data_IF_802517016684
#
_entry.id   IF_802517016684
#
_cell.length_a   1.000
_cell.length_b   1.000
_cell.length_c   1.000
_cell.angle_alpha   90.00
_cell.angle_beta   90.00
_cell.angle_gamma   90.00
#
_symmetry.space_group_name_H-M   'P 1'
#
loop_
_entity.id
_entity.type
_entity.pdbx_description
1 polymer ?
#
# COMPACT_ATOMS: atom_id res chain seq x y z
N UNK A 1 27.86 -12.98 6.96
CA UNK A 1 26.26 -12.75 6.14
C UNK A 1 26.65 -10.72 6.35
N UNK A 2 26.37 -10.59 4.88
CA UNK A 2 26.41 -8.96 4.63
C UNK A 2 25.18 -8.31 5.29
N UNK A 3 25.31 -7.81 6.29
CA UNK A 3 24.10 -7.21 7.17
C UNK A 3 22.55 -6.97 5.88
N UNK A 4 21.86 -7.34 6.10
CA UNK A 4 20.80 -7.05 5.25
C UNK A 4 20.15 -5.28 5.56
N UNK A 5 20.96 -5.02 5.47
CA UNK A 5 20.44 -3.28 5.69
C UNK A 5 19.17 -3.34 4.89
N UNK A 6 18.24 -3.28 5.33
CA UNK A 6 16.89 -3.07 4.45
C UNK A 6 17.19 -1.13 3.81
N UNK A 7 17.02 -2.14 2.28
CA UNK A 7 17.19 -0.39 1.75
C UNK A 7 15.54 -0.20 1.54
N UNK A 8 15.85 1.28 1.63
CA UNK A 8 14.20 1.65 1.82
C UNK A 8 14.40 2.43 0.67
N UNK A 9 13.09 2.35 -0.41
CA UNK A 9 12.81 3.26 -1.64
C UNK A 9 11.93 4.59 -1.28
N UNK A 10 12.48 5.34 -1.76
CA UNK A 10 11.47 6.68 -2.29
C UNK A 10 10.27 6.28 -3.11
N UNK A 11 9.42 7.45 -2.67
CA UNK A 11 8.30 7.23 -3.87
C UNK A 11 8.68 7.45 -5.30
N UNK A 12 10.23 8.09 -5.99
CA UNK A 12 10.38 8.46 -7.02
C UNK A 12 11.53 6.84 -7.49
N UNK A 13 11.89 6.56 -6.90
CA UNK A 13 12.49 5.35 -7.35
C UNK A 13 11.43 3.91 -6.82
N UNK A 14 10.31 3.72 -6.19
CA UNK A 14 9.40 3.45 -6.51
C UNK A 14 8.76 3.09 -7.85
N UNK A 15 8.55 4.26 -8.36
CA UNK A 15 7.86 5.04 -9.47
C UNK A 15 9.02 4.34 -10.75
N UNK A 16 10.59 5.09 -10.52
CA UNK A 16 11.69 4.35 -11.29
C UNK A 16 11.15 2.77 -11.47
N UNK A 17 11.08 1.95 -10.68
CA UNK A 17 11.09 0.45 -10.70
C UNK A 17 9.82 0.00 -11.12
N UNK A 18 8.81 0.66 -10.80
CA UNK A 18 7.60 0.18 -11.52
C UNK A 18 7.78 0.69 -13.18
N UNK A 19 8.29 1.53 -13.49
CA UNK A 19 8.26 1.78 -14.97
C UNK A 19 9.48 1.04 -15.31
N UNK A 20 10.47 0.25 -14.89
CA UNK A 20 11.44 -0.28 -15.53
C UNK A 20 10.75 -2.03 -15.42
N UNK A 21 9.86 -2.07 -14.81
CA UNK A 21 8.66 -3.23 -14.31
C UNK A 21 8.42 -3.11 -15.62
N UNK A 22 7.49 -2.35 -16.06
CA UNK A 22 6.68 -1.87 -17.33
C UNK A 22 7.45 -2.36 -18.40
N UNK A 23 8.57 -1.61 -18.80
CA UNK A 23 9.36 -1.33 -19.63
C UNK A 23 9.86 -3.03 -20.27
N UNK A 24 10.41 -3.61 -19.27
CA UNK A 24 10.54 -4.88 -19.24
C UNK A 24 9.48 -5.86 -19.85
N UNK A 25 8.22 -5.68 -19.33
CA UNK A 25 6.99 -6.29 -19.97
C UNK A 25 6.58 -6.32 -21.35
N UNK A 26 6.41 -4.46 -21.31
CA UNK A 26 6.22 -4.44 -22.72
C UNK A 26 7.25 -5.00 -23.71
N UNK A 27 8.17 -4.77 -23.63
CA UNK A 27 9.75 -5.70 -23.93
C UNK A 27 9.53 -7.09 -24.53
N UNK A 28 8.65 -7.86 -23.81
CA UNK A 28 8.00 -9.34 -24.03
C UNK A 28 6.46 -9.08 -24.29
N UNK A 29 6.09 -7.85 -25.07
CA UNK A 29 4.78 -8.23 -25.42
C UNK A 29 3.48 -8.62 -23.89
N UNK A 30 4.20 -8.37 -22.92
CA UNK A 30 3.04 -8.86 -21.88
C UNK A 30 2.56 -7.55 -21.40
N UNK A 31 1.21 -7.85 -21.44
CA UNK A 31 0.67 -6.75 -20.05
C UNK A 31 0.00 -7.23 -18.67
N UNK A 32 0.03 -6.75 -17.77
CA UNK A 32 -0.08 -6.90 -16.13
C UNK A 32 -0.91 -5.67 -15.39
N UNK A 33 -2.10 -6.07 -14.48
CA UNK A 33 -2.06 -5.49 -14.21
C UNK A 33 -1.58 -5.29 -12.25
N UNK A 34 -1.15 -4.70 -11.90
CA UNK A 34 -0.61 -4.55 -10.50
C UNK A 34 -2.16 -3.51 -9.42
N UNK A 35 -2.09 -3.98 -8.47
CA UNK A 35 -3.20 -3.06 -7.59
C UNK A 35 -1.81 -3.13 -6.31
N UNK A 36 -1.38 -2.38 -6.25
CA UNK A 36 -0.57 -1.50 -4.88
C UNK A 36 -1.39 -1.06 -3.88
N UNK A 37 -0.42 -1.12 -2.50
CA UNK A 37 -0.98 -1.14 -1.78
C UNK A 37 -0.03 -0.88 -0.67
N UNK A 38 -0.35 -0.49 0.57
CA UNK A 38 0.91 -0.28 1.75
C UNK A 38 1.95 0.86 1.78
N UNK A 39 2.68 0.60 2.47
CA UNK A 39 4.04 1.81 2.27
C UNK A 39 4.25 2.76 1.18
N UNK A 40 3.82 1.47 0.09
CA UNK A 40 4.47 2.11 -1.23
C UNK A 40 3.21 3.18 -1.80
N UNK A 41 2.37 2.64 -1.71
CA UNK A 41 1.50 3.56 -2.51
C UNK A 41 1.07 5.21 -1.69
N UNK A 42 1.31 5.00 -0.03
CA UNK A 42 1.21 5.83 0.70
C UNK A 42 2.70 7.45 0.48
N UNK A 43 3.15 6.20 0.14
CA UNK A 43 4.51 7.00 -0.24
C UNK A 43 4.34 7.68 -1.30
N UNK A 44 3.89 7.46 -2.32
CA UNK A 44 3.55 8.08 -3.51
C UNK A 44 2.50 8.73 -4.05
N UNK A 45 1.19 8.35 -3.39
CA UNK A 45 0.58 9.54 -3.25
C UNK A 45 0.34 10.99 -2.22
N UNK A 46 1.10 10.79 -1.29
CA UNK A 46 1.38 11.94 -0.02
C UNK A 46 2.17 12.27 -1.05
N UNK A 47 2.98 11.91 -1.57
CA UNK A 47 4.51 12.73 -2.57
C UNK A 47 5.43 12.87 -1.17
N UNK A 48 5.56 11.58 -0.04
CA UNK A 48 5.42 12.13 1.20
C UNK A 48 7.62 11.78 1.37
N UNK A 49 8.49 11.91 1.77
CA UNK A 49 10.01 11.94 1.90
C UNK A 49 10.49 9.99 2.61
N UNK A 50 8.80 9.75 2.98
CA UNK A 50 8.89 8.38 2.97
C UNK A 50 9.47 7.36 2.26
N UNK A 51 10.64 6.84 3.15
CA UNK A 51 10.65 5.06 2.03
C UNK A 51 10.54 4.16 2.68
N UNK A 52 10.01 2.97 2.12
CA UNK A 52 9.35 1.72 2.62
C UNK A 52 10.51 0.84 2.01
N UNK A 53 10.70 -0.52 2.84
CA UNK A 53 11.31 -1.53 2.44
C UNK A 53 10.68 -2.29 0.80
N UNK A 54 9.79 -1.95 0.78
CA UNK A 54 9.04 -2.81 -0.36
C UNK A 54 7.97 -2.68 -0.57
N UNK A 55 7.18 -2.84 -2.27
CA UNK A 55 6.38 -2.50 -3.31
C UNK A 55 5.07 -3.80 -2.77
N UNK A 56 4.42 -3.65 -1.44
CA UNK A 56 3.03 -4.38 -1.51
C UNK A 56 2.21 -4.32 -2.80
N UNK A 57 1.74 -5.38 -3.52
CA UNK A 57 1.07 -5.22 -4.21
C UNK A 57 0.61 -6.31 -5.23
N UNK A 58 -0.65 -6.49 -5.72
CA UNK A 58 -1.13 -8.04 -6.22
C UNK A 58 -1.29 -7.41 -7.54
N UNK A 59 -0.87 -8.66 -8.66
CA UNK A 59 -0.46 -8.73 -9.95
C UNK A 59 -1.79 -10.06 -10.55
N UNK A 60 -1.96 -9.33 -11.89
CA UNK A 60 -3.28 -10.01 -12.75
C UNK A 60 -2.46 -11.61 -13.14
N UNK A 61 -1.00 -11.66 -13.21
CA UNK A 61 0.09 -12.59 -13.58
C UNK A 61 1.15 -12.28 -12.48
N UNK A 62 1.23 -12.96 -11.08
CA UNK A 62 2.23 -13.27 -10.01
C UNK A 62 3.67 -13.80 -10.59
N UNK A 63 3.15 -14.54 -11.52
CA UNK A 63 4.46 -15.44 -11.76
C UNK A 63 5.33 -14.47 -12.65
N UNK A 64 4.85 -14.02 -13.80
CA UNK A 64 5.55 -13.47 -14.89
C UNK A 64 6.33 -11.58 -14.08
N UNK A 65 5.31 -11.61 -13.02
CA UNK A 65 5.93 -10.28 -12.51
C UNK A 65 7.04 -10.47 -11.53
N UNK A 66 6.86 -11.54 -10.44
CA UNK A 66 8.15 -11.88 -9.60
C UNK A 66 9.44 -12.48 -10.72
N UNK A 67 9.43 -13.12 -11.62
CA UNK A 67 9.95 -13.03 -12.68
C UNK A 67 11.15 -12.21 -12.86
N UNK A 68 9.94 -11.34 -13.71
CA UNK A 68 10.86 -9.83 -14.09
C UNK A 68 11.33 -8.85 -12.84
N UNK A 69 10.72 -9.04 -11.90
CA UNK A 69 11.21 -8.53 -10.66
C UNK A 69 12.43 -8.89 -9.74
N UNK A 70 12.65 -10.03 -9.86
CA UNK A 70 14.04 -10.34 -9.88
C UNK A 70 15.27 -10.73 -10.60
N UNK A 71 14.93 -10.59 -11.69
CA UNK A 71 16.03 -10.03 -12.44
C UNK A 71 16.56 -8.46 -12.56
N UNK A 72 15.16 -7.72 -12.05
CA UNK A 72 15.72 -6.43 -11.81
C UNK A 72 16.22 -5.99 -10.62
N UNK A 73 15.75 -7.49 -9.48
CA UNK A 73 16.52 -6.86 -8.45
C UNK A 73 18.47 -7.25 -8.42
N UNK A 74 18.39 -8.22 -9.38
CA UNK A 74 19.62 -9.41 -9.22
C UNK A 74 20.59 -7.74 -10.03
N UNK A 75 20.22 -7.28 -11.28
CA UNK A 75 20.65 -6.38 -12.14
C UNK A 75 21.19 -4.87 -11.24
N UNK A 76 20.61 -4.35 -10.72
CA UNK A 76 20.32 -3.37 -9.34
C UNK A 76 20.88 -3.64 -8.10
N UNK A 77 21.29 -4.86 -7.70
CA UNK A 77 21.62 -5.11 -6.43
C UNK A 77 21.10 -4.75 -4.98
N UNK A 78 18.69 -5.07 -5.67
CA UNK A 78 18.13 -4.56 -4.76
C UNK A 78 17.88 -6.16 -3.99
N UNK A 79 17.05 -5.53 -2.54
CA UNK A 79 16.63 -7.04 -2.08
C UNK A 79 15.67 -7.88 -3.06
N UNK A 80 15.58 -9.64 -3.18
CA UNK A 80 15.19 -9.90 -4.34
C UNK A 80 13.79 -10.02 -3.93
N UNK A 81 13.47 -9.59 -2.18
CA UNK A 81 11.67 -8.97 -2.14
C UNK A 81 11.20 -8.06 -2.24
N UNK A 82 11.67 -6.79 -2.99
CA UNK A 82 11.55 -5.83 -2.98
C UNK A 82 10.34 -5.65 -3.73
N UNK A 83 9.71 -6.11 -4.62
CA UNK A 83 8.07 -6.60 -5.00
C UNK A 83 7.36 -7.74 -4.35
N UNK A 84 6.73 -7.61 -3.01
CA UNK A 84 5.98 -7.88 -2.37
C UNK A 84 4.66 -8.50 -2.51
N UNK A 85 4.04 -10.12 -3.01
CA UNK A 85 2.85 -10.19 -3.23
C UNK A 85 2.31 -11.06 -1.71
N UNK A 86 2.80 -11.05 -0.67
CA UNK A 86 2.34 -11.40 0.27
C UNK A 86 1.03 -11.02 1.36
N UNK A 87 0.15 -10.01 0.74
CA UNK A 87 -0.68 -9.23 0.96
C UNK A 87 -1.90 -9.87 -0.01
N UNK A 88 -1.80 -10.90 -0.36
CA UNK A 88 -3.09 -11.51 -1.20
C UNK A 88 -3.90 -12.34 -0.19
N UNK A 89 -3.14 -13.25 0.59
CA UNK A 89 -4.19 -13.62 1.55
C UNK A 89 -4.74 -12.51 3.11
N UNK A 90 -4.62 -11.11 2.44
CA UNK A 90 -5.07 -9.94 3.45
C UNK A 90 -5.93 -9.37 2.67
N UNK A 91 -6.10 -9.60 1.44
CA UNK A 91 -6.68 -8.45 0.62
C UNK A 91 -8.05 -9.41 0.03
N UNK A 92 -9.03 -8.94 0.24
CA UNK A 92 -10.44 -10.07 -0.33
C UNK A 92 -10.29 -9.88 -1.92
N UNK A 93 -10.27 -10.76 -2.85
CA UNK A 93 -10.68 -10.75 -4.22
C UNK A 93 -11.18 -9.76 -4.70
N UNK A 94 -12.13 -9.31 -4.13
CA UNK A 94 -13.20 -8.32 -4.53
C UNK A 94 -12.47 -6.56 -3.83
N UNK A 95 -11.71 -6.67 -3.27
CA UNK A 95 -11.17 -5.27 -2.75
C UNK A 95 -10.42 -4.64 -3.95
N UNK A 96 -9.64 -5.15 -4.89
CA UNK A 96 -9.47 -4.31 -6.32
C UNK A 96 -10.81 -4.11 -7.24
N UNK A 97 -12.08 -4.26 -7.09
CA UNK A 97 -13.33 -4.33 -8.33
C UNK A 97 -13.47 -3.09 -7.48
N UNK A 98 -13.55 -2.56 -5.75
CA UNK A 98 -14.57 -1.78 -5.05
C UNK A 98 -13.36 -0.55 -5.15
N UNK A 99 -12.63 -0.70 -4.55
CA UNK A 99 -11.52 0.87 -5.02
C UNK A 99 -11.92 1.71 -5.86
N UNK A 100 -12.82 2.48 -6.06
CA UNK A 100 -13.09 2.68 -7.33
C UNK A 100 -12.45 3.96 -7.43
N UNK A 101 -11.81 4.86 -6.28
CA UNK A 101 -10.82 6.04 -6.78
C UNK A 101 -9.65 5.26 -6.43
N UNK A 102 -8.95 4.65 -6.70
CA UNK A 102 -7.97 3.57 -7.13
C UNK A 102 -7.31 4.88 -8.31
N UNK A 103 -5.89 5.39 -8.18
CA UNK A 103 -4.97 6.02 -9.15
C UNK A 103 -4.92 5.14 -10.18
N UNK A 104 -4.64 5.77 -11.17
CA UNK A 104 -4.76 4.36 -12.34
C UNK A 104 -2.97 5.03 -13.24
N UNK A 105 -2.24 4.60 -13.46
CA UNK A 105 -1.29 4.69 -14.10
C UNK A 105 -0.83 3.30 -14.79
N UNK A 106 -0.37 3.80 -16.26
CA UNK A 106 0.12 3.05 -17.67
C UNK A 106 1.35 3.00 -17.79
N UNK A 107 2.42 2.23 -17.47
CA UNK A 107 3.91 2.00 -17.56
C UNK A 107 4.16 1.44 -18.33
N UNK A 108 4.24 1.48 -19.38
CA UNK A 108 4.68 0.25 -20.90
C UNK A 108 3.71 -0.68 -20.53
N UNK A 109 4.51 -2.11 -20.07
CA UNK A 109 3.53 -3.28 -20.38
C UNK A 109 2.59 -3.38 -18.64
N UNK A 110 3.19 -2.42 -17.53
CA UNK A 110 2.16 -2.60 -16.38
C UNK A 110 1.38 -1.41 -16.39
N UNK A 111 -0.20 -1.88 -15.98
CA UNK A 111 -0.88 -0.65 -15.44
C UNK A 111 -1.28 -1.18 -13.57
N UNK A 112 -0.56 -0.16 -13.24
CA UNK A 112 -0.69 0.33 -12.10
C UNK A 112 -1.68 0.76 -11.37
N UNK A 113 -2.65 0.67 -10.68
CA UNK A 113 -3.97 0.86 -9.80
C UNK A 113 -2.93 1.17 -8.50
N UNK A 114 -2.94 2.44 -7.92
CA UNK A 114 -2.68 2.42 -6.27
C UNK A 114 -3.87 2.72 -5.48
N UNK A 115 -4.15 2.02 -4.18
CA UNK A 115 -5.17 2.18 -3.61
C UNK A 115 -5.92 3.37 -3.14
N UNK A 116 -6.55 3.97 -3.29
CA UNK A 116 -7.20 5.18 -2.50
C UNK A 116 -6.37 5.43 -1.37
N UNK A 117 -6.68 6.99 -0.73
CA UNK A 117 -6.51 7.26 0.66
C UNK A 117 -7.17 6.74 1.71
N UNK A 118 -8.23 6.58 1.46
CA UNK A 118 -9.44 6.13 1.85
C UNK A 118 -9.34 4.74 2.34
N UNK A 119 -8.57 3.72 1.79
CA UNK A 119 -8.88 2.15 1.45
C UNK A 119 -7.16 2.24 2.29
N UNK A 120 -6.30 3.09 1.96
CA UNK A 120 -4.77 3.00 2.88
C UNK A 120 -5.11 2.80 3.98
N UNK A 121 -6.32 4.06 4.40
CA UNK A 121 -6.27 4.34 6.11
C UNK A 121 -7.27 3.16 6.16
N UNK A 122 -8.32 2.30 6.25
CA UNK A 122 -9.00 0.99 6.31
C UNK A 122 -7.95 0.23 6.81
N UNK A 123 -7.23 -0.31 5.48
CA UNK A 123 -6.17 -1.23 6.03
C UNK A 123 -5.10 -1.06 7.43
N UNK A 124 -4.35 -0.09 7.33
CA UNK A 124 -3.26 0.05 8.19
C UNK A 124 -4.08 0.24 9.46
N UNK A 125 -5.74 0.90 9.90
CA UNK A 125 -6.71 0.86 10.81
C UNK A 125 -7.10 -0.84 11.31
N UNK A 126 -7.35 -1.36 10.06
CA UNK A 126 -7.47 -3.05 10.40
C UNK A 126 -6.51 -3.70 10.85
N UNK A 127 -5.37 -3.90 10.07
CA UNK A 127 -3.93 -4.13 10.56
C UNK A 127 -3.52 -4.20 12.29
N UNK A 128 -3.77 -2.79 12.77
CA UNK A 128 -3.71 -2.41 14.32
C UNK A 128 -1.90 -2.38 14.66
N UNK A 129 -1.43 -2.26 13.72
CA UNK A 129 -0.21 -2.26 14.06
C UNK A 129 1.00 -0.81 14.56
N UNK A 130 1.17 -1.17 15.55
CA UNK A 130 2.39 0.20 16.22
C UNK A 130 3.28 1.25 15.29
N UNK A 131 3.91 0.25 14.06
CA UNK A 131 4.68 0.75 12.98
C UNK A 131 3.65 1.54 12.19
N UNK A 132 2.60 0.69 12.00
CA UNK A 132 1.45 1.63 10.65
C UNK A 132 0.81 3.50 11.46
N UNK A 133 1.07 3.70 12.72
CA UNK A 133 0.50 5.26 13.17
C UNK A 133 1.14 5.96 12.31
N UNK A 134 2.37 5.98 11.98
CA UNK A 134 2.83 7.69 11.54
C UNK A 134 1.95 7.70 10.07
N UNK A 135 1.92 6.37 9.27
CA UNK A 135 1.09 6.22 7.95
C UNK A 135 -0.37 6.66 8.12
N UNK A 136 -1.21 6.29 9.35
CA UNK A 136 -2.15 7.00 9.33
C UNK A 136 -2.54 7.97 10.06
N UNK A 137 -2.00 8.57 10.71
CA UNK A 137 -1.93 10.19 11.08
C UNK A 137 -2.00 10.83 9.95
N UNK A 138 -0.93 10.37 8.71
CA UNK A 138 -0.32 11.25 7.90
C UNK A 138 -1.79 10.80 6.34
N UNK A 139 -2.17 10.04 6.48
CA UNK A 139 -3.44 9.99 5.94
C UNK A 139 -4.64 10.33 6.41
N UNK A 140 -4.91 10.53 7.72
CA UNK A 140 -5.39 11.15 8.49
C UNK A 140 -5.82 13.16 7.90
N UNK A 141 -4.30 13.21 7.83
CA UNK A 141 -4.40 14.79 7.43
C UNK A 141 -4.89 15.03 6.15
N UNK A 142 -4.12 13.77 5.11
CA UNK A 142 -4.33 14.16 3.64
C UNK A 142 -6.32 14.03 3.61
N UNK A 143 -6.81 13.24 3.97
CA UNK A 143 -8.34 12.77 4.21
C UNK A 143 -8.62 14.14 5.05
N UNK A 144 -8.29 14.98 5.60
CA UNK A 144 -8.97 15.99 6.40
C UNK A 144 -9.77 15.02 7.40
N UNK A 145 -9.76 14.19 8.13
CA UNK A 145 -10.40 13.79 9.23
C UNK A 145 -10.30 14.05 10.35
N UNK A 146 -11.35 14.71 11.44
CA UNK A 146 -11.25 15.60 12.77
C UNK A 146 -12.56 14.39 13.32
N UNK A 147 -12.92 12.88 13.30
CA UNK A 147 -13.82 12.60 13.76
C UNK A 147 -13.18 10.86 14.27
N UNK A 148 -13.19 10.53 14.91
CA UNK A 148 -12.67 9.11 15.14
C UNK A 148 -14.16 8.11 14.71
N UNK A 149 -15.39 8.39 14.87
CA UNK A 149 -16.44 7.43 14.14
C UNK A 149 -16.52 7.57 13.14
N UNK A 150 -16.07 8.66 12.23
CA UNK A 150 -15.82 8.35 10.66
C UNK A 150 -14.64 7.97 10.46
N UNK A 151 -13.91 7.73 10.85
CA UNK A 151 -12.44 6.94 9.95
C UNK A 151 -13.06 5.27 10.65
N UNK A 152 -13.50 5.23 11.79
CA UNK A 152 -14.05 3.86 11.94
C UNK A 152 -15.07 3.38 11.30
N UNK A 153 -15.79 4.63 10.52
CA UNK A 153 -17.24 3.70 9.98
C UNK A 153 -16.79 4.01 8.32
N UNK A 154 -15.80 4.55 7.81
CA UNK A 154 -14.42 4.22 6.91
C UNK A 154 -14.21 2.94 6.77
N UNK A 155 -13.14 2.62 7.45
CA UNK A 155 -13.05 1.53 7.89
C UNK A 155 -13.36 0.23 8.02
N UNK A 156 -15.01 0.04 8.77
CA UNK A 156 -15.87 -0.94 8.95
C UNK A 156 -16.53 -0.71 6.86
N UNK A 157 -16.61 0.12 6.49
CA UNK A 157 -17.50 -0.04 5.27
C UNK A 157 -16.37 -0.71 3.96
N UNK A 158 -15.10 -0.02 4.22
CA UNK A 158 -14.24 -0.89 3.05
C UNK A 158 -13.94 -1.98 3.29
N UNK A 159 -13.97 -2.74 5.10
CA UNK A 159 -13.40 -3.94 4.70
C UNK A 159 -15.15 -4.88 4.35
N UNK A 160 -16.27 -4.26 4.96
CA UNK A 160 -17.10 -5.13 5.05
C UNK A 160 -17.86 -5.16 6.66
N UNK A 161 -19.02 -5.10 6.85
CA UNK A 161 -19.72 -5.16 8.10
C UNK A 161 -19.42 -6.98 8.22
N UNK A 162 -18.28 -7.62 9.67
CA UNK A 162 -18.24 -9.00 10.10
C UNK A 162 -16.98 -9.59 9.33
N UNK A 163 -16.01 -8.46 8.38
CA UNK A 163 -15.20 -8.84 7.84
C UNK A 163 -13.80 -9.70 8.96
N UNK A 164 -13.68 -10.93 8.59
CA UNK A 164 -12.47 -11.39 9.38
C UNK A 164 -11.20 -11.04 9.66
N UNK A 165 -11.07 -9.52 8.71
CA UNK A 165 -10.02 -8.92 8.98
C UNK A 165 -10.31 -7.67 10.20
N UNK A 166 -11.05 -7.14 10.22
CA UNK A 166 -11.58 -6.23 11.92
C UNK A 166 -11.66 -7.71 12.96
N UNK A 167 -10.36 -7.83 13.48
CA UNK A 167 -10.24 -9.05 14.41
C UNK A 167 -10.71 -7.69 15.69
N UNK A 168 -10.78 -6.50 15.90
CA UNK A 168 -11.21 -5.69 17.42
C UNK A 168 -12.28 -5.02 17.23
N UNK A 169 -12.60 -5.28 18.05
CA UNK A 169 -14.34 -4.71 18.44
C UNK A 169 -14.45 -3.17 17.76
N UNK A 170 -15.39 -2.72 17.31
CA UNK A 170 -15.64 -1.36 17.26
C UNK A 170 -15.11 -0.06 18.59
N UNK A 171 -15.34 -0.22 19.61
CA UNK A 171 -14.82 0.27 20.91
C UNK A 171 -13.50 0.02 20.76
N UNK A 172 -12.56 -1.04 20.35
CA UNK A 172 -10.79 -0.60 20.07
C UNK A 172 -10.56 -0.25 19.20
N UNK A 173 -11.12 -0.01 17.95
CA UNK A 173 -11.14 0.89 16.78
C UNK A 173 -11.21 2.26 16.40
N UNK A 174 -12.32 2.57 18.07
CA UNK A 174 -12.33 4.15 18.27
C UNK A 174 -11.19 4.56 19.05
N UNK A 175 -11.03 3.65 19.94
CA UNK A 175 -9.83 3.96 20.88
C UNK A 175 -8.71 4.29 19.87
N UNK A 176 -8.39 3.70 18.98
CA UNK A 176 -7.36 3.69 18.14
C UNK A 176 -7.35 4.99 17.22
N UNK A 177 -8.48 5.33 16.84
CA UNK A 177 -8.75 6.30 16.12
C UNK A 177 -8.85 7.39 16.49
N UNK A 178 -9.01 8.04 18.03
CA UNK A 178 -8.79 9.14 18.56
C UNK A 178 -7.26 9.09 19.09
N UNK A 179 -6.41 8.32 19.18
CA UNK A 179 -5.06 8.08 18.96
C UNK A 179 -4.33 8.69 17.88
N UNK A 180 -4.65 8.42 16.77
CA UNK A 180 -4.51 9.02 15.50
C UNK A 180 -4.74 10.20 15.14
N UNK A 181 -5.68 10.32 15.34
CA UNK A 181 -6.54 12.07 16.18
C UNK A 181 -5.60 12.81 16.94
N UNK A 182 -5.05 12.24 17.79
CA UNK A 182 -3.95 13.39 18.66
C UNK A 182 -2.61 13.51 18.08
N UNK A 183 -2.05 12.01 17.46
CA UNK A 183 -1.05 11.97 16.63
C UNK A 183 -1.04 13.06 14.76
N UNK A 184 -2.23 13.34 14.43
CA UNK A 184 -2.64 14.12 12.97
C UNK A 184 -2.45 15.45 13.80
N UNK A 185 -3.37 15.71 14.66
CA UNK A 185 -3.94 17.10 15.32
C UNK A 185 -3.35 17.11 16.81
N UNK A 186 -2.12 17.71 16.69
CA UNK A 186 -1.36 17.45 18.11
C UNK A 186 -1.72 19.07 18.56
N UNK A 187 -2.48 19.36 19.56
CA UNK A 187 -3.19 20.16 20.45
C UNK A 187 -1.68 21.03 20.71
N UNK A 188 -1.38 22.52 20.18
CA UNK A 188 -0.17 22.92 20.62
C UNK A 188 0.15 23.55 21.83
#
# INVERSE_FOLDING_TARGET
MPDDQAQLFTATEILELLAELGDRLASRHETIDAYVVGGAAIAVILDSRKSTEDVDALFSNLRLAIEVGEEIAAERGLPAHWLNSSIQSYIPSWAKTEDTEAKTMVLGGLTVRLASPRWLLAMKMAAGRLKDRRDIADLIRFLDLHSAEEIVDWTIEVHGEGSVILQDSRESLIWQAEEMLRLAWPEG
#
